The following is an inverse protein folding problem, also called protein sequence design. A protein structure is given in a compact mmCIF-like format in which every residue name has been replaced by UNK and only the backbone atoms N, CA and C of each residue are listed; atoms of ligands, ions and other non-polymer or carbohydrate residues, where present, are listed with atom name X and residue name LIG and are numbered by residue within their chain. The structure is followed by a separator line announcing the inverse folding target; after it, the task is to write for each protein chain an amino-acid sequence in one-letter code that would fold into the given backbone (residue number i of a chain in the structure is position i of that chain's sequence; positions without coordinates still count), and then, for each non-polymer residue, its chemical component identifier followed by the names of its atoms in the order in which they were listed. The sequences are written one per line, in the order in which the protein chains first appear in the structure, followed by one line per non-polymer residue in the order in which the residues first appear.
data_IF_608916914944
#
_entry.id   IF_608916914944
#
_cell.length_a   1.000
_cell.length_b   1.000
_cell.length_c   1.000
_cell.angle_alpha   90.00
_cell.angle_beta   90.00
_cell.angle_gamma   90.00
#
_symmetry.space_group_name_H-M   'P 1'
#
loop_
_entity.id
_entity.type
_entity.pdbx_description
1 polymer ?
#
# COMPACT_ATOMS: atom_id res chain seq x y z
N UNK A 1 -20.76 -26.99 -63.11
CA UNK A 1 -19.28 -26.65 -63.64
C UNK A 1 -18.85 -26.38 -63.49
N UNK A 2 -17.51 -25.53 -62.67
CA UNK A 2 -17.16 -26.55 -61.71
C UNK A 2 -15.73 -25.76 -60.64
N UNK A 3 -15.44 -26.59 -59.23
CA UNK A 3 -13.75 -26.53 -58.63
C UNK A 3 -14.15 -25.10 -57.84
N UNK A 4 -14.07 -24.44 -57.00
CA UNK A 4 -12.74 -24.57 -55.77
C UNK A 4 -12.14 -24.02 -55.53
N UNK A 5 -11.25 -23.48 -54.68
CA UNK A 5 -9.86 -23.00 -54.14
C UNK A 5 -9.85 -22.17 -53.26
N UNK A 6 -10.09 -22.50 -51.79
CA UNK A 6 -9.73 -22.00 -50.82
C UNK A 6 -8.14 -22.46 -50.39
N UNK A 7 -7.67 -21.61 -50.02
CA UNK A 7 -5.99 -21.85 -49.34
C UNK A 7 -6.37 -22.31 -47.37
N UNK A 8 -5.92 -23.30 -47.44
CA UNK A 8 -6.00 -23.81 -45.86
C UNK A 8 -4.38 -23.82 -45.64
N UNK A 9 -4.29 -22.72 -44.72
CA UNK A 9 -2.82 -22.86 -43.81
C UNK A 9 -2.88 -23.45 -42.19
N UNK A 10 -1.55 -24.50 -42.74
CA UNK A 10 -1.78 -25.34 -42.36
C UNK A 10 -0.65 -25.29 -40.55
N UNK A 11 -0.97 -25.85 -39.52
CA UNK A 11 -0.69 -26.20 -37.95
C UNK A 11 0.56 -27.29 -37.76
N UNK A 12 1.96 -26.63 -37.78
CA UNK A 12 2.86 -27.21 -37.40
C UNK A 12 2.76 -28.05 -35.74
N UNK A 13 2.30 -29.24 -35.55
CA UNK A 13 2.67 -29.85 -34.51
C UNK A 13 4.28 -30.29 -34.32
N UNK A 14 5.04 -30.16 -33.30
CA UNK A 14 6.31 -30.84 -33.29
C UNK A 14 6.12 -32.08 -31.96
N UNK A 15 5.87 -33.21 -32.04
CA UNK A 15 5.91 -34.40 -31.10
C UNK A 15 7.48 -34.93 -31.41
N UNK A 16 8.00 -34.86 -29.86
CA UNK A 16 9.36 -34.88 -30.33
C UNK A 16 9.60 -36.31 -28.74
N UNK A 17 8.91 -37.78 -28.94
CA UNK A 17 9.37 -38.28 -27.84
C UNK A 17 10.63 -39.40 -28.20
N UNK A 18 11.38 -39.37 -26.72
CA UNK A 18 12.50 -40.04 -26.74
C UNK A 18 12.37 -41.18 -25.00
N UNK A 19 12.36 -42.09 -24.62
CA UNK A 19 11.89 -43.26 -24.11
C UNK A 19 13.31 -43.70 -23.75
N UNK A 20 13.72 -43.47 -22.42
CA UNK A 20 15.31 -44.56 -21.95
C UNK A 20 15.37 -44.80 -20.68
N UNK A 21 14.80 -46.28 -20.34
CA UNK A 21 14.72 -46.91 -18.81
C UNK A 21 15.94 -46.77 -18.06
N UNK A 22 16.25 -46.44 -16.68
CA UNK A 22 16.97 -46.88 -15.67
C UNK A 22 17.06 -46.60 -14.48
N UNK A 23 15.87 -48.23 -13.97
CA UNK A 23 16.04 -47.84 -12.46
C UNK A 23 17.55 -48.08 -11.48
N UNK A 24 17.25 -47.19 -10.22
CA UNK A 24 17.83 -47.40 -9.37
C UNK A 24 17.65 -46.51 -8.03
N UNK A 25 16.89 -47.45 -7.07
CA UNK A 25 16.30 -47.79 -5.63
C UNK A 25 17.29 -46.90 -4.98
N UNK A 26 17.49 -45.80 -3.94
CA UNK A 26 17.86 -45.90 -2.45
C UNK A 26 18.00 -44.61 -2.10
N UNK A 27 16.49 -44.53 -1.23
CA UNK A 27 16.56 -44.25 0.16
C UNK A 27 17.68 -42.79 0.77
N UNK A 28 17.06 -41.54 1.04
CA UNK A 28 17.71 -40.48 1.18
C UNK A 28 16.65 -39.87 2.03
N UNK A 29 16.29 -39.70 3.36
CA UNK A 29 15.48 -39.61 4.71
C UNK A 29 15.46 -37.83 4.28
N UNK A 30 14.39 -37.30 4.78
CA UNK A 30 13.87 -35.92 5.13
C UNK A 30 14.95 -34.84 5.07
N UNK A 31 14.33 -34.00 4.28
CA UNK A 31 13.90 -32.75 4.84
C UNK A 31 12.64 -32.38 4.26
N UNK A 32 11.69 -32.45 5.24
CA UNK A 32 10.44 -31.77 4.97
C UNK A 32 10.91 -30.39 5.09
N UNK A 33 10.40 -30.12 4.24
CA UNK A 33 10.79 -28.47 3.80
C UNK A 33 9.59 -28.14 4.33
N UNK A 34 9.65 -27.34 5.68
CA UNK A 34 8.13 -26.88 6.34
C UNK A 34 7.81 -25.61 5.80
N UNK A 35 6.56 -25.56 5.42
CA UNK A 35 5.57 -24.45 4.92
C UNK A 35 5.49 -23.39 5.97
N UNK A 36 7.24 -23.21 6.92
CA UNK A 36 6.96 -22.08 7.33
C UNK A 36 6.65 -20.88 5.78
N UNK A 37 5.43 -20.99 5.61
CA UNK A 37 5.23 -19.71 4.63
C UNK A 37 5.46 -18.62 5.06
N UNK A 38 6.74 -18.15 5.01
CA UNK A 38 7.19 -16.92 5.42
C UNK A 38 5.83 -15.92 5.19
N UNK A 39 5.89 -15.46 6.10
CA UNK A 39 4.86 -14.38 6.27
C UNK A 39 5.40 -12.82 5.70
N UNK A 40 4.29 -12.79 4.53
CA UNK A 40 5.67 -11.62 3.93
C UNK A 40 5.70 -10.46 4.95
N UNK A 41 6.92 -10.29 5.17
CA UNK A 41 7.17 -9.30 6.01
C UNK A 41 6.69 -8.28 6.29
N UNK A 42 5.86 -7.15 6.56
CA UNK A 42 5.18 -5.81 6.37
C UNK A 42 6.50 -4.88 6.13
N UNK A 43 6.37 -4.51 4.87
CA UNK A 43 6.98 -3.69 4.75
C UNK A 43 6.83 -2.53 4.16
N UNK A 44 7.59 -0.98 4.90
CA UNK A 44 6.69 -0.05 4.93
C UNK A 44 8.02 0.87 4.06
N UNK A 45 7.35 1.95 3.51
CA UNK A 45 7.77 3.41 2.80
C UNK A 45 7.19 4.76 3.23
N UNK A 46 8.11 5.71 3.59
CA UNK A 46 7.56 6.81 3.03
C UNK A 46 7.87 7.41 1.44
N UNK A 47 7.15 8.84 1.54
CA UNK A 47 7.52 9.39 0.34
C UNK A 47 7.87 10.41 0.16
N UNK A 48 9.28 10.37 -0.44
CA UNK A 48 10.04 11.36 -0.18
C UNK A 48 10.28 12.15 -1.36
N UNK A 49 9.99 11.83 -2.48
CA UNK A 49 9.81 12.97 -3.98
C UNK A 49 8.49 12.80 -4.29
N UNK A 50 7.96 13.73 -4.71
CA UNK A 50 6.55 13.64 -5.20
C UNK A 50 6.44 13.74 -7.07
N UNK A 51 7.49 13.58 -7.27
CA UNK A 51 7.89 13.56 -8.78
C UNK A 51 7.49 12.52 -9.35
N UNK A 52 8.12 11.64 -8.18
CA UNK A 52 8.18 10.00 -8.83
C UNK A 52 6.83 9.73 -8.79
N UNK A 53 5.62 9.89 -8.09
CA UNK A 53 4.34 9.58 -8.03
C UNK A 53 3.36 9.29 -9.68
N UNK A 54 3.17 8.22 -9.99
CA UNK A 54 2.57 7.72 -11.02
C UNK A 54 0.99 8.13 -10.56
N UNK A 55 0.59 9.36 -11.46
CA UNK A 55 -0.54 9.57 -11.53
C UNK A 55 -1.70 8.73 -12.18
N UNK A 56 -0.92 7.88 -13.85
CA UNK A 56 -1.87 7.27 -14.51
C UNK A 56 -1.07 6.06 -15.17
N UNK A 57 -1.62 4.92 -14.47
CA UNK A 57 -0.49 3.94 -14.56
C UNK A 57 -0.99 2.36 -16.05
N UNK A 58 -2.76 2.99 -16.15
CA UNK A 58 -3.32 2.10 -17.34
C UNK A 58 -3.41 2.87 -18.55
N UNK A 59 -2.45 4.21 -18.48
CA UNK A 59 -2.52 4.51 -19.83
C UNK A 59 -1.33 3.82 -21.09
N UNK A 60 -2.03 3.12 -21.79
CA UNK A 60 -1.31 1.90 -22.78
C UNK A 60 0.09 2.85 -23.48
N UNK A 61 1.17 2.40 -23.40
CA UNK A 61 2.61 2.60 -24.13
C UNK A 61 1.96 2.46 -25.46
N UNK A 62 2.52 3.98 -25.78
CA UNK A 62 2.32 3.88 -27.53
C UNK A 62 2.70 3.14 -28.45
N UNK A 63 4.19 2.16 -28.20
CA UNK A 63 4.92 1.75 -28.78
C UNK A 63 4.10 0.20 -29.30
N UNK A 64 3.35 -0.13 -27.89
CA UNK A 64 3.13 -1.92 -27.55
C UNK A 64 1.48 -1.60 -27.37
N UNK A 65 0.73 -0.30 -26.87
CA UNK A 65 -0.69 -0.78 -26.57
C UNK A 65 -0.47 -1.56 -25.15
N UNK A 66 0.42 -2.16 -24.58
CA UNK A 66 0.29 -2.24 -23.18
C UNK A 66 0.23 -1.37 -22.27
N UNK A 67 -0.08 -1.40 -20.64
CA UNK A 67 0.07 -0.22 -20.33
C UNK A 67 1.53 -0.72 -19.02
N UNK A 68 1.99 0.38 -18.25
CA UNK A 68 2.86 0.10 -17.87
C UNK A 68 3.04 -0.65 -16.52
N UNK A 69 2.09 -1.24 -15.96
CA UNK A 69 2.04 -2.20 -15.43
C UNK A 69 0.61 -3.35 -15.36
N UNK A 70 0.54 -4.28 -14.86
CA UNK A 70 -0.66 -4.80 -15.10
C UNK A 70 -1.08 -5.14 -13.50
N UNK A 71 -2.03 -4.83 -13.34
CA UNK A 71 -2.45 -4.52 -11.86
C UNK A 71 -3.35 -6.30 -11.19
N UNK A 72 -2.68 -6.45 -9.98
CA UNK A 72 -2.48 -8.08 -9.65
C UNK A 72 -3.72 -8.00 -9.03
N UNK A 73 -4.92 -6.42 -8.42
CA UNK A 73 -6.43 -6.61 -7.98
C UNK A 73 -6.82 -5.55 -8.37
N UNK A 74 -8.20 -5.47 -8.78
CA UNK A 74 -9.26 -5.05 -9.33
C UNK A 74 -9.46 -3.92 -8.04
N UNK A 75 -9.53 -4.02 -7.07
CA UNK A 75 -9.66 -2.91 -5.75
C UNK A 75 -8.50 -2.31 -5.89
N UNK A 76 -7.17 -2.41 -6.21
CA UNK A 76 -5.59 -1.66 -6.02
C UNK A 76 -5.73 -0.68 -7.42
N UNK A 77 -6.53 -1.06 -8.36
CA UNK A 77 -6.76 0.03 -9.60
C UNK A 77 -7.58 0.38 -9.28
N UNK A 78 -8.83 0.50 -8.60
CA UNK A 78 -9.85 1.47 -8.26
C UNK A 78 -9.21 2.38 -7.64
N UNK A 79 -8.80 2.26 -6.62
CA UNK A 79 -8.37 3.20 -5.20
C UNK A 79 -6.66 3.40 -5.25
N UNK A 80 -6.40 3.32 -6.77
CA UNK A 80 -4.69 3.87 -6.87
C UNK A 80 -5.31 4.88 -8.32
N UNK A 81 -4.24 5.80 -8.57
CA UNK A 81 -3.73 6.74 -9.20
C UNK A 81 -5.15 8.19 -9.43
N UNK A 82 -4.69 9.32 -9.88
CA UNK A 82 -5.44 10.48 -9.53
C UNK A 82 -6.73 10.38 -9.59
N UNK A 83 -7.51 9.43 -10.32
CA UNK A 83 -8.33 9.74 -10.26
C UNK A 83 -9.58 9.17 -9.23
N UNK A 84 -8.56 8.52 -8.47
CA UNK A 84 -9.23 8.35 -7.12
C UNK A 84 -8.80 8.97 -6.18
N UNK A 85 -7.98 10.24 -5.86
CA UNK A 85 -7.71 11.06 -4.93
C UNK A 85 -8.10 11.88 -4.62
N UNK A 86 -8.85 12.50 -3.16
CA UNK A 86 -9.26 13.86 -3.43
C UNK A 86 -8.27 15.18 -3.17
N UNK A 87 -6.93 14.08 -2.82
CA UNK A 87 -5.60 15.45 -3.08
C UNK A 87 -4.48 14.72 -3.56
N UNK A 88 -3.24 15.59 -4.01
CA UNK A 88 -2.34 15.29 -4.04
C UNK A 88 -1.27 14.20 -2.57
N UNK A 89 -0.44 13.14 -3.32
CA UNK A 89 0.74 12.83 -1.93
C UNK A 89 0.96 13.49 -1.63
N UNK A 90 1.40 13.88 -0.72
CA UNK A 90 2.61 14.95 -0.41
C UNK A 90 3.87 14.11 0.46
N UNK A 91 5.34 14.74 0.08
CA UNK A 91 6.34 14.58 0.70
C UNK A 91 5.88 14.02 2.10
N UNK A 92 6.60 13.20 2.91
CA UNK A 92 6.50 12.51 4.62
C UNK A 92 5.71 11.54 4.46
N UNK A 93 4.66 11.27 3.76
CA UNK A 93 3.03 10.14 4.28
C UNK A 93 3.21 8.93 3.81
N UNK A 94 3.45 8.01 5.00
CA UNK A 94 3.51 7.01 5.14
C UNK A 94 2.50 5.93 4.53
N UNK A 95 3.12 4.86 4.14
CA UNK A 95 2.01 3.74 3.38
C UNK A 95 2.78 2.31 3.79
N UNK A 96 1.92 1.03 4.05
CA UNK A 96 2.42 0.01 3.70
C UNK A 96 2.47 -0.34 2.31
N UNK A 97 4.08 -0.84 1.94
CA UNK A 97 4.03 -1.67 0.77
C UNK A 97 3.49 -2.82 0.53
N UNK A 98 2.37 -2.65 -0.15
CA UNK A 98 1.53 -3.71 -0.99
C UNK A 98 1.61 -4.32 -2.11
N UNK A 99 2.31 -3.75 -2.67
CA UNK A 99 3.06 -4.04 -4.10
C UNK A 99 3.90 -3.71 -4.56
N UNK A 100 4.95 -4.14 -5.55
CA UNK A 100 5.87 -3.87 -6.05
C UNK A 100 6.14 -4.36 -7.32
N UNK A 101 5.83 -3.81 -8.25
CA UNK A 101 6.44 -3.77 -10.15
C UNK A 101 8.14 -3.75 -10.34
N UNK A 102 8.82 -4.39 -10.82
CA UNK A 102 10.04 -4.44 -11.31
C UNK A 102 10.21 -4.76 -12.87
N UNK A 103 11.00 -4.22 -13.57
CA UNK A 103 11.04 -4.49 -14.73
C UNK A 103 11.66 -5.88 -15.02
N UNK A 104 11.77 -6.74 -15.81
CA UNK A 104 12.10 -7.98 -16.71
C UNK A 104 11.07 -9.12 -15.90
N UNK A 105 10.17 -8.88 -15.08
CA UNK A 105 9.69 -9.85 -14.34
C UNK A 105 8.96 -10.58 -14.91
N UNK A 106 9.01 -12.20 -14.74
CA UNK A 106 8.20 -13.29 -15.97
C UNK A 106 6.75 -13.39 -15.42
N UNK A 107 6.18 -12.91 -14.49
CA UNK A 107 4.87 -12.69 -14.27
C UNK A 107 4.50 -11.25 -14.58
N UNK A 108 3.74 -11.20 -15.16
CA UNK A 108 2.84 -9.78 -16.13
C UNK A 108 2.51 -8.87 -14.87
N UNK A 109 1.89 -9.22 -13.78
CA UNK A 109 1.65 -8.33 -12.51
C UNK A 109 2.20 -7.81 -11.75
N UNK A 110 3.44 -8.46 -11.88
CA UNK A 110 5.24 -7.67 -11.05
C UNK A 110 5.85 -6.95 -12.05
N UNK A 111 5.50 -7.10 -13.33
CA UNK A 111 6.46 -6.37 -14.53
C UNK A 111 5.86 -5.16 -14.62
N UNK A 112 6.94 -3.91 -14.75
CA UNK A 112 7.07 -2.66 -15.07
C UNK A 112 7.56 -2.67 -16.34
N UNK A 113 6.97 -1.81 -17.34
CA UNK A 113 7.82 -1.14 -18.12
C UNK A 113 8.54 0.40 -18.23
N UNK A 114 8.23 0.91 -16.22
CA UNK A 114 8.60 1.79 -16.21
C UNK A 114 9.58 2.48 -15.03
N UNK A 115 10.33 1.14 -15.13
CA UNK A 115 11.29 0.92 -13.92
C UNK A 115 10.77 0.33 -12.62
N UNK A 116 11.21 0.43 -11.61
CA UNK A 116 10.89 0.12 -10.09
C UNK A 116 9.94 1.00 -9.76
N UNK A 117 8.61 0.18 -9.22
CA UNK A 117 7.65 1.01 -8.80
C UNK A 117 6.79 0.28 -7.68
N UNK A 118 6.73 0.82 -6.30
CA UNK A 118 6.34 0.77 -4.99
C UNK A 118 4.63 1.22 -5.41
N UNK A 119 3.99 0.09 -4.60
CA UNK A 119 2.51 0.60 -4.44
C UNK A 119 2.45 0.53 -2.82
N UNK A 120 2.19 2.10 -2.58
CA UNK A 120 1.57 2.35 -0.94
C UNK A 120 0.33 2.14 -0.75
N UNK A 121 -0.21 2.11 0.34
CA UNK A 121 -1.23 2.15 0.87
C UNK A 121 -1.29 3.15 2.26
N UNK A 122 -2.06 4.39 1.72
CA UNK A 122 -1.66 5.29 2.65
C UNK A 122 -2.98 5.62 3.47
N UNK A 123 -2.71 5.94 4.51
CA UNK A 123 -3.79 5.86 5.36
C UNK A 123 -4.55 7.19 5.49
N UNK A 124 -3.51 8.32 5.18
CA UNK A 124 -3.81 9.43 5.41
C UNK A 124 -4.54 10.12 4.29
N UNK A 125 -4.81 9.40 3.63
CA UNK A 125 -5.50 9.97 1.93
C UNK A 125 -6.53 8.78 1.67
N UNK A 126 -7.23 8.71 2.91
CA UNK A 126 -8.37 7.66 3.19
C UNK A 126 -8.13 6.70 2.59
N UNK A 127 -6.97 5.66 2.88
CA UNK A 127 -6.99 4.57 2.28
C UNK A 127 -6.68 4.47 0.87
N UNK A 128 -5.80 5.52 0.47
CA UNK A 128 -6.16 5.37 -1.31
C UNK A 128 -4.48 4.61 -1.37
N UNK A 129 -4.49 4.13 -2.87
CA UNK A 129 -2.80 3.57 -3.33
C UNK A 129 -2.52 4.23 -4.19
N UNK A 130 -0.85 4.64 -3.36
CA UNK A 130 -0.37 5.38 -4.14
C UNK A 130 1.18 4.86 -4.69
N UNK A 131 0.94 4.89 -6.28
CA UNK A 131 2.14 4.13 -6.72
C UNK A 131 3.14 4.98 -7.39
N UNK A 132 4.32 4.58 -6.72
CA UNK A 132 5.28 6.04 -6.66
C UNK A 132 6.80 5.10 -7.28
N UNK A 133 7.71 5.86 -7.81
CA UNK A 133 9.09 5.14 -8.28
C UNK A 133 9.98 4.82 -7.15
N UNK A 134 11.03 3.76 -7.33
CA UNK A 134 11.90 3.91 -6.85
C UNK A 134 12.49 4.49 -6.11
N UNK A 135 12.84 5.88 -6.61
CA UNK A 135 13.86 6.93 -6.12
C UNK A 135 13.04 8.38 -5.57
N UNK A 136 11.33 7.98 -5.29
CA UNK A 136 10.64 8.47 -4.55
C UNK A 136 10.23 8.04 -3.49
N UNK A 137 10.93 6.95 -2.50
CA UNK A 137 10.43 5.85 -1.79
C UNK A 137 11.79 5.78 -0.74
N UNK A 138 11.06 6.00 0.76
CA UNK A 138 11.95 5.41 1.26
C UNK A 138 11.76 4.68 1.93
N UNK A 139 12.37 2.90 2.09
CA UNK A 139 11.89 2.24 3.05
C UNK A 139 12.16 2.25 4.76
N UNK A 140 11.15 2.44 5.63
CA UNK A 140 11.35 2.61 6.78
C UNK A 140 10.72 1.27 8.00
N UNK A 141 10.91 1.24 9.40
CA UNK A 141 10.56 0.28 9.76
C UNK A 141 9.24 0.78 10.33
N UNK A 142 8.68 -0.34 10.79
CA UNK A 142 7.35 -0.91 11.63
C UNK A 142 7.06 0.43 12.29
N UNK A 143 8.29 0.85 13.65
CA UNK A 143 8.10 1.87 14.68
C UNK A 143 8.04 3.30 13.66
N UNK A 144 8.77 3.24 12.76
CA UNK A 144 8.82 4.92 12.10
C UNK A 144 7.23 4.90 11.40
N UNK A 145 6.61 4.08 10.57
CA UNK A 145 5.42 4.21 10.41
C UNK A 145 4.37 4.51 11.49
N UNK A 146 4.33 3.53 12.68
CA UNK A 146 3.42 3.97 13.83
C UNK A 146 3.42 5.08 14.06
N UNK A 147 4.89 5.85 14.55
CA UNK A 147 5.34 7.07 15.19
C UNK A 147 5.14 8.48 14.28
N UNK A 148 3.94 7.91 13.29
CA UNK A 148 3.68 9.12 12.68
C UNK A 148 2.02 9.05 12.84
N UNK A 149 1.34 7.85 13.12
CA UNK A 149 -0.32 8.23 12.84
C UNK A 149 -0.69 8.52 14.57
N UNK A 150 0.21 8.61 15.46
CA UNK A 150 0.11 9.57 16.19
C UNK A 150 -0.34 10.65 16.93
N UNK A 151 -0.10 11.50 15.52
CA UNK A 151 -0.48 13.29 16.03
C UNK A 151 -1.28 13.89 16.27
N UNK A 152 -2.36 12.30 15.81
CA UNK A 152 -4.17 12.70 15.49
C UNK A 152 -5.02 12.74 17.01
N UNK A 153 -4.53 11.65 17.66
CA UNK A 153 -4.61 11.05 18.85
C UNK A 153 -4.56 12.31 20.08
N UNK A 154 -3.34 12.67 20.25
CA UNK A 154 -2.85 13.64 21.18
C UNK A 154 -3.82 15.02 21.17
N UNK A 155 -4.14 15.39 19.81
CA UNK A 155 -5.15 16.96 20.22
C UNK A 155 -6.11 16.94 20.13
N UNK A 156 -6.66 15.82 20.49
CA UNK A 156 -8.14 15.43 21.21
C UNK A 156 -7.87 15.23 22.61
N UNK A 157 -7.15 14.46 23.01
CA UNK A 157 -6.48 14.07 24.70
C UNK A 157 -6.27 15.63 24.99
N UNK A 158 -5.56 16.23 24.44
CA UNK A 158 -5.05 17.25 24.97
C UNK A 158 -6.49 18.77 25.03
N UNK A 159 -7.45 18.40 24.28
CA UNK A 159 -8.61 19.50 24.06
C UNK A 159 -9.78 19.12 25.15
N UNK A 160 -9.36 17.90 24.89
CA UNK A 160 -10.50 16.96 26.90
C UNK A 160 -10.11 17.50 28.05
N UNK A 161 -8.52 17.86 27.99
CA UNK A 161 -8.16 18.52 29.22
C UNK A 161 -8.43 19.69 29.96
N UNK A 162 -8.22 20.73 28.31
CA UNK A 162 -8.28 22.11 28.22
C UNK A 162 -10.07 22.38 28.37
N UNK A 163 -11.20 21.52 28.13
CA UNK A 163 -12.11 21.87 28.43
C UNK A 163 -12.92 21.88 29.56
N UNK A 164 -12.17 20.96 30.27
CA UNK A 164 -12.56 20.40 31.96
C UNK A 164 -12.05 21.16 32.91
N UNK A 165 -10.75 21.77 32.79
CA UNK A 165 -9.82 22.42 33.67
C UNK A 165 -10.71 23.30 33.62
N UNK A 166 -11.42 24.39 32.90
CA UNK A 166 -12.22 25.65 32.59
C UNK A 166 -13.41 25.58 33.79
N UNK A 167 -13.91 24.37 34.35
CA UNK A 167 -14.84 24.34 35.19
C UNK A 167 -15.01 24.32 36.76
N UNK A 168 -13.63 24.40 37.05
CA UNK A 168 -13.89 24.65 38.74
C UNK A 168 -13.47 26.05 39.24
N UNK A 169 -13.37 27.02 39.07
CA UNK A 169 -13.15 27.95 39.80
C UNK A 169 -14.49 29.04 40.31
N UNK A 170 -15.64 28.95 39.29
CA UNK A 170 -16.32 30.06 39.50
C UNK A 170 -17.63 30.07 40.37
N UNK A 171 -17.60 28.95 41.23
CA UNK A 171 -18.85 29.04 41.93
C UNK A 171 -18.61 28.80 43.52
N UNK A 172 -16.67 28.92 43.92
CA UNK A 172 -16.55 29.59 45.19
C UNK A 172 -16.22 31.10 45.92
N UNK A 173 -17.36 31.88 44.38
CA UNK A 173 -17.13 33.42 44.81
C UNK A 173 -18.47 33.76 45.41
N UNK A 174 -19.23 33.08 46.17
CA UNK A 174 -20.36 33.51 46.87
C UNK A 174 -20.52 32.85 48.33
N UNK A 175 -20.25 32.88 49.06
CA UNK A 175 -20.59 33.19 50.57
C UNK A 175 -19.51 33.10 51.64
N UNK A 176 -18.90 34.56 51.80
CA UNK A 176 -18.48 34.35 53.65
C UNK A 176 -18.79 36.08 53.66
N UNK A 177 -20.00 35.94 54.03
CA UNK A 177 -20.49 37.79 54.56
C UNK A 177 -20.49 37.18 56.59
N UNK A 178 -19.28 37.52 57.29
CA UNK A 178 -19.31 37.30 58.78
C UNK A 178 -20.16 38.11 59.11
N UNK A 179 -20.57 36.90 60.32
CA UNK A 179 -21.80 37.98 61.41
C UNK A 179 -20.64 38.60 62.45
N UNK A 180 -20.97 39.94 62.35
CA UNK A 180 -20.86 40.81 62.62
C UNK A 180 -21.37 41.20 63.86
N UNK A 181 -20.70 41.19 66.00
CA UNK A 181 -21.67 40.80 66.91
C UNK A 181 -21.73 42.26 67.36
N UNK A 182 -22.15 42.25 68.60
CA UNK A 182 -23.01 43.01 69.62
C UNK A 182 -24.18 44.11 69.61
N UNK A 183 -24.97 43.45 70.66
CA UNK A 183 -25.57 44.45 71.89
C UNK A 183 -26.49 45.58 72.00
N UNK A 184 -27.54 44.99 73.07
CA UNK A 184 -28.18 45.80 73.77
C UNK A 184 -29.12 46.89 72.90
N UNK A 185 -30.61 46.96 73.89
CA UNK A 185 -30.50 46.87 75.04
C UNK A 185 -31.94 46.45 75.49
#
# INVERSE_FOLDING_TARGET
MGADGVPKVTLCRRSGKRDGSGSNSLEGSSSFDSPHCHEPLEQYAKIVDTEQVFKCLDEPLKATGEPLVVWPHARWRMRGGRSSWDWMPCEGYRGQVVHKWVPFHPKKERRSHAGVIYLLYVKEMGGCYVPVGESGVEIISKGEYEAGADTEISLEDALEEAISGERMSLEQCTRAIPHGPHTSL
#
